data_IF_137157096750
#
_entry.id   IF_137157096750
#
_cell.length_a   1.000
_cell.length_b   1.000
_cell.length_c   1.000
_cell.angle_alpha   90.00
_cell.angle_beta   90.00
_cell.angle_gamma   90.00
#
_symmetry.space_group_name_H-M   'P 1'
#
loop_
_entity.id
_entity.type
_entity.pdbx_description
1 polymer ?
#
# COMPACT_ATOMS: atom_id res chain seq x y z
N UNK A 1 9.20 -18.26 6.48
CA UNK A 1 8.96 -17.72 5.31
C UNK A 1 8.00 -16.50 5.85
N UNK A 2 7.07 -16.69 7.40
CA UNK A 2 6.48 -15.47 7.84
C UNK A 2 7.46 -14.75 8.48
N UNK A 3 8.45 -14.63 8.52
CA UNK A 3 9.50 -13.29 9.38
C UNK A 3 9.71 -12.14 7.92
N UNK A 4 9.95 -12.73 6.88
CA UNK A 4 9.81 -11.59 5.54
C UNK A 4 8.50 -10.93 5.17
N UNK A 5 7.49 -11.58 5.60
CA UNK A 5 6.12 -11.03 5.61
C UNK A 5 5.92 -9.92 6.40
N UNK A 6 5.78 -10.54 7.79
CA UNK A 6 6.13 -10.08 8.89
C UNK A 6 6.97 -8.74 8.81
N UNK A 7 8.04 -8.35 8.62
CA UNK A 7 9.05 -7.66 8.20
C UNK A 7 8.39 -6.21 7.12
N UNK A 8 7.88 -7.26 6.05
CA UNK A 8 7.45 -6.03 5.07
C UNK A 8 5.89 -5.61 5.65
N UNK A 9 5.12 -6.34 6.12
CA UNK A 9 4.33 -5.43 6.99
C UNK A 9 4.27 -4.46 7.99
N UNK A 10 5.60 -5.04 8.50
CA UNK A 10 5.57 -3.72 9.87
C UNK A 10 6.43 -2.19 9.26
N UNK A 11 7.19 -2.95 7.66
CA UNK A 11 7.70 -1.27 7.16
C UNK A 11 6.46 -0.73 6.25
N UNK A 12 5.50 -1.54 5.87
CA UNK A 12 4.09 -0.56 5.51
C UNK A 12 3.71 0.12 6.43
N UNK A 13 3.28 -0.72 7.70
CA UNK A 13 2.86 0.27 8.54
C UNK A 13 3.52 1.25 9.22
N UNK A 14 4.43 1.31 9.28
CA UNK A 14 5.65 2.22 9.66
C UNK A 14 5.49 3.83 8.92
N UNK A 15 5.65 3.10 7.27
CA UNK A 15 5.46 4.35 6.60
C UNK A 15 4.62 4.91 6.38
N UNK A 16 3.03 4.38 6.92
CA UNK A 16 1.46 4.79 7.01
C UNK A 16 1.37 5.53 8.02
N UNK A 17 2.51 5.11 9.24
CA UNK A 17 2.36 6.13 10.18
C UNK A 17 2.92 7.27 10.47
N UNK A 18 4.01 7.18 9.33
CA UNK A 18 5.31 8.45 9.10
C UNK A 18 4.21 9.59 8.34
N UNK A 19 3.75 9.01 7.38
CA UNK A 19 3.29 9.54 6.76
C UNK A 19 1.52 10.37 6.39
N UNK A 20 0.92 9.35 7.40
CA UNK A 20 -0.44 9.46 6.76
C UNK A 20 -1.71 8.79 5.70
N UNK A 21 -2.43 9.36 5.46
CA UNK A 21 -3.20 8.70 4.02
C UNK A 21 -2.07 9.10 2.97
N UNK A 22 -1.68 7.81 2.12
CA UNK A 22 -0.60 7.82 1.01
C UNK A 22 -1.22 6.69 0.03
N UNK A 23 -0.70 7.55 -1.39
CA UNK A 23 -1.20 6.48 -2.08
C UNK A 23 -0.20 5.43 -2.38
N UNK A 24 -0.48 4.20 -3.19
CA UNK A 24 0.25 3.25 -2.97
C UNK A 24 1.40 3.50 -3.72
N UNK A 25 1.48 4.52 -4.87
CA UNK A 25 2.40 4.66 -5.69
C UNK A 25 3.65 5.17 -4.81
N UNK A 26 3.34 5.86 -3.98
CA UNK A 26 4.37 6.64 -2.88
C UNK A 26 4.63 5.38 -1.97
N UNK A 27 3.84 4.58 -1.33
CA UNK A 27 3.81 3.76 -0.72
C UNK A 27 5.23 2.63 -1.44
N UNK A 28 4.87 2.25 -2.32
CA UNK A 28 5.53 1.46 -3.27
C UNK A 28 7.26 2.00 -3.78
N UNK A 29 7.27 3.45 -3.70
CA UNK A 29 8.44 4.28 -3.79
C UNK A 29 9.20 3.80 -2.88
N UNK A 30 8.89 3.83 -1.49
CA UNK A 30 9.47 4.27 -0.20
C UNK A 30 9.92 2.64 0.45
N UNK A 31 9.46 1.92 -0.24
CA UNK A 31 9.23 0.35 0.00
C UNK A 31 10.52 -0.58 -0.89
N UNK A 32 10.90 0.30 -2.04
CA UNK A 32 11.26 -0.09 -2.97
C UNK A 32 10.64 -1.39 -3.90
N UNK A 33 9.04 -1.37 -3.69
CA UNK A 33 7.99 -1.98 -4.40
C UNK A 33 7.28 -1.26 -5.72
N UNK A 34 7.23 -2.34 -6.65
CA UNK A 34 6.33 -1.92 -7.98
C UNK A 34 4.93 -1.26 -6.91
N UNK A 35 4.21 -0.17 -7.56
CA UNK A 35 3.02 0.15 -7.52
C UNK A 35 1.69 -0.66 -7.22
N UNK A 36 2.09 -2.20 -8.05
CA UNK A 36 0.76 -2.64 -8.22
C UNK A 36 1.28 -4.03 -7.10
N UNK A 37 2.28 -3.94 -6.69
CA UNK A 37 3.05 -5.05 -5.17
C UNK A 37 2.25 -3.92 -4.14
N UNK A 38 2.49 -3.14 -4.00
CA UNK A 38 2.31 -2.09 -2.86
C UNK A 38 0.92 -2.21 -2.89
N UNK A 39 0.02 -1.80 -3.91
CA UNK A 39 -1.48 -1.51 -3.43
C UNK A 39 -2.19 -3.30 -3.27
N UNK A 40 -1.56 -4.16 -3.81
CA UNK A 40 -2.54 -5.42 -3.29
C UNK A 40 -1.58 -5.93 -2.00
N UNK A 41 -0.72 -5.61 -1.31
CA UNK A 41 -0.39 -5.50 -0.43
C UNK A 41 -1.48 -4.89 0.37
N UNK A 42 -1.78 -3.28 0.48
CA UNK A 42 -2.38 -2.78 0.82
C UNK A 42 -4.30 -3.34 1.13
N UNK A 43 -4.63 -3.86 -0.09
CA UNK A 43 -5.72 -4.52 -0.07
C UNK A 43 -5.60 -5.61 0.69
N UNK A 44 -5.08 -6.31 1.03
CA UNK A 44 -4.54 -7.34 2.04
C UNK A 44 -4.73 -7.24 3.70
N UNK A 45 -4.04 -5.70 4.14
CA UNK A 45 -3.77 -5.33 5.27
C UNK A 45 -5.00 -4.79 5.72
N UNK A 46 -5.90 -4.09 4.57
CA UNK A 46 -6.89 -3.89 4.39
C UNK A 46 -8.26 -4.78 4.99
N UNK A 47 -8.17 -5.44 4.34
CA UNK A 47 -9.33 -6.96 4.57
C UNK A 47 -8.67 -7.50 6.27
N UNK A 48 -7.32 -7.28 6.51
CA UNK A 48 -7.34 -7.87 7.99
C UNK A 48 -7.42 -7.08 9.08
N UNK A 49 -8.26 -5.56 8.82
CA UNK A 49 -8.23 -4.23 9.17
C UNK A 49 -7.56 -3.70 9.86
N UNK A 50 -6.32 -3.86 9.14
CA UNK A 50 -4.74 -3.03 9.79
C UNK A 50 -4.49 -1.85 9.14
N UNK A 51 -5.30 -1.62 8.19
CA UNK A 51 -5.72 -0.31 6.92
C UNK A 51 -6.63 0.16 6.70
N UNK A 52 -6.87 0.87 5.98
CA UNK A 52 -8.65 1.48 5.61
C UNK A 52 -8.49 2.39 4.34
N UNK A 53 -8.72 1.64 3.34
CA UNK A 53 -8.72 2.92 2.08
C UNK A 53 -10.32 3.04 1.88
N UNK A 54 -9.80 4.74 2.29
CA UNK A 54 -10.85 5.47 2.44
C UNK A 54 -11.33 6.54 1.29
N UNK A 55 -10.30 6.42 -0.21
CA UNK A 55 -10.49 7.34 -1.19
C UNK A 55 -9.94 6.27 -2.22
N UNK A 56 -10.73 6.09 -3.79
CA UNK A 56 -11.01 5.40 -4.78
C UNK A 56 -11.73 6.16 -5.96
N UNK A 57 -11.38 6.58 -6.99
CA UNK A 57 -11.33 7.32 -7.73
C UNK A 57 -11.00 6.60 -9.13
N UNK A 58 -11.84 6.72 -10.05
CA UNK A 58 -11.97 6.24 -11.70
C UNK A 58 -10.67 6.87 -12.14
N UNK A 59 -10.04 5.60 -12.58
CA UNK A 59 -8.62 6.23 -13.74
C UNK A 59 -9.30 6.56 -14.38
N UNK A 60 -8.14 7.71 -15.06
CA UNK A 60 -8.56 8.37 -16.21
C UNK A 60 -8.49 7.92 -16.93
N UNK A 61 -9.39 7.90 -18.46
CA UNK A 61 -9.66 7.38 -19.48
C UNK A 61 -8.70 7.41 -20.17
N UNK A 62 -7.86 6.16 -20.60
CA UNK A 62 -6.69 6.23 -21.86
C UNK A 62 -7.18 7.24 -23.38
N UNK A 63 -6.57 8.60 -23.14
CA UNK A 63 -7.18 8.88 -24.28
C UNK A 63 -7.08 8.83 -25.89
N UNK A 64 -7.90 7.94 -26.27
CA UNK A 64 -7.80 7.27 -27.32
C UNK A 64 -7.59 8.05 -28.72
#
# INVERSE_FOLDING_TARGET
>A
MDDWWADLEGDVLACLRATGATPPAEVGRRLGVSESAAASLLAMLAREGKVRIALVELAAEPRS
#
